data_IF_285312227470
#
_entry.id   IF_285312227470
#
_cell.length_a   1.000
_cell.length_b   1.000
_cell.length_c   1.000
_cell.angle_alpha   90.00
_cell.angle_beta   90.00
_cell.angle_gamma   90.00
#
_symmetry.space_group_name_H-M   'P 1'
#
loop_
_entity.id
_entity.type
_entity.pdbx_description
1 polymer ?
#
# COMPACT_ATOMS: atom_id res chain seq x y z
N UNK A 1 1.96 -8.66 -14.13
CA UNK A 1 2.95 -8.03 -14.09
C UNK A 1 3.45 -8.08 -12.76
N UNK A 2 4.67 -8.74 -12.12
CA UNK A 2 5.08 -8.89 -11.07
C UNK A 2 6.55 -8.30 -10.75
N UNK A 3 7.27 -8.86 -9.34
CA UNK A 3 8.41 -8.59 -9.50
C UNK A 3 9.14 -8.53 -10.22
N UNK A 4 9.63 -9.93 -10.96
CA UNK A 4 10.48 -10.00 -12.55
C UNK A 4 10.80 -8.65 -13.16
N UNK A 5 9.08 -7.98 -13.30
CA UNK A 5 9.66 -6.41 -14.25
C UNK A 5 10.16 -5.74 -13.65
N UNK A 6 9.74 -5.42 -11.87
CA UNK A 6 9.92 -4.37 -10.77
C UNK A 6 11.57 -4.43 -11.04
N UNK A 7 12.14 -5.75 -10.69
CA UNK A 7 13.75 -6.38 -10.89
C UNK A 7 14.37 -5.29 -11.86
N UNK A 8 13.81 -6.14 -12.69
CA UNK A 8 14.66 -5.16 -14.51
C UNK A 8 14.53 -4.05 -14.68
N UNK A 9 12.83 -3.31 -14.24
CA UNK A 9 12.81 -1.54 -14.09
C UNK A 9 14.26 -0.92 -13.02
N UNK A 10 14.50 -1.74 -11.75
CA UNK A 10 15.39 -0.90 -11.52
C UNK A 10 16.63 -1.14 -11.54
N UNK A 11 16.90 -2.33 -11.83
CA UNK A 11 18.53 -2.30 -13.03
C UNK A 11 18.75 -1.72 -14.31
N UNK A 12 17.51 -1.06 -15.13
CA UNK A 12 17.65 -0.28 -15.95
C UNK A 12 17.88 1.31 -15.27
N UNK A 13 17.14 1.43 -14.33
CA UNK A 13 17.36 2.56 -13.97
C UNK A 13 18.87 2.85 -12.91
N UNK A 14 19.09 1.88 -12.13
CA UNK A 14 20.81 1.65 -11.92
C UNK A 14 21.86 1.86 -13.38
N UNK A 15 21.78 1.18 -14.36
CA UNK A 15 22.09 1.34 -15.60
C UNK A 15 22.25 2.45 -15.85
N UNK A 16 21.07 3.11 -16.28
CA UNK A 16 20.94 4.36 -16.73
C UNK A 16 21.02 5.89 -16.15
N UNK A 17 21.42 5.87 -15.16
CA UNK A 17 20.86 7.15 -13.58
C UNK A 17 21.99 7.89 -14.22
N UNK A 18 23.17 7.84 -14.76
CA UNK A 18 23.85 8.89 -14.96
C UNK A 18 24.25 9.94 -13.93
N UNK A 19 24.62 9.60 -12.98
CA UNK A 19 24.52 10.34 -11.76
C UNK A 19 23.10 11.29 -11.49
N UNK A 20 22.32 10.75 -11.64
CA UNK A 20 20.87 11.23 -11.03
C UNK A 20 20.46 10.65 -10.24
N UNK A 21 19.95 11.41 -9.16
CA UNK A 21 19.05 10.70 -7.85
C UNK A 21 17.26 9.88 -8.31
N UNK A 22 17.26 9.12 -7.86
CA UNK A 22 15.87 8.23 -8.79
C UNK A 22 15.11 7.86 -7.20
N UNK A 23 14.15 8.10 -7.17
CA UNK A 23 13.25 7.95 -6.46
C UNK A 23 11.96 7.67 -6.89
N UNK A 24 12.02 6.14 -6.10
CA UNK A 24 10.62 4.76 -6.74
C UNK A 24 9.64 5.22 -5.63
N UNK A 25 8.25 5.23 -5.96
CA UNK A 25 7.23 5.26 -5.51
C UNK A 25 6.29 4.19 -5.86
N UNK A 26 5.67 3.58 -5.19
CA UNK A 26 4.45 2.21 -5.54
C UNK A 26 3.23 2.71 -4.38
N UNK A 27 1.88 3.00 -5.81
CA UNK A 27 0.73 2.78 -5.27
C UNK A 27 0.39 1.19 -5.79
N UNK A 28 -0.53 0.77 -4.48
CA UNK A 28 -1.47 -0.96 -4.71
C UNK A 28 -2.79 -0.56 -3.80
N UNK A 29 -3.44 -1.61 -4.28
CA UNK A 29 -4.59 -2.37 -3.80
C UNK A 29 -4.09 -3.01 -2.55
N UNK A 30 -2.68 -3.61 -2.04
CA UNK A 30 -2.32 -4.66 -1.09
C UNK A 30 -2.61 -5.79 -0.87
N UNK A 31 -3.47 -6.05 -1.59
CA UNK A 31 -3.68 -8.02 -1.78
C UNK A 31 -2.55 -9.25 -1.94
N UNK A 32 -2.10 -8.60 -2.58
CA UNK A 32 -1.04 -9.66 -3.59
C UNK A 32 0.78 -9.09 -2.43
N UNK A 33 0.38 -8.32 -1.70
CA UNK A 33 2.35 -8.08 -0.86
C UNK A 33 2.36 -9.40 -0.05
N UNK A 34 3.46 -9.98 -0.04
CA UNK A 34 3.76 -10.73 0.86
C UNK A 34 5.20 -10.31 1.26
N UNK A 35 6.20 -11.43 1.88
CA UNK A 35 7.36 -11.44 1.89
C UNK A 35 8.15 -11.02 1.24
N UNK A 36 7.80 -11.26 -0.25
CA UNK A 36 9.05 -11.16 -1.11
C UNK A 36 9.21 -9.63 -1.80
N UNK A 37 8.11 -8.62 -1.94
CA UNK A 37 7.71 -7.81 -2.24
C UNK A 37 8.04 -6.71 -1.32
N UNK A 38 7.92 -7.10 -0.24
CA UNK A 38 8.15 -6.30 1.43
C UNK A 38 9.81 -5.88 1.56
N UNK A 39 10.09 -7.63 1.20
CA UNK A 39 12.06 -7.57 0.69
C UNK A 39 12.24 -6.67 -0.13
N UNK A 40 11.81 -6.36 -1.55
CA UNK A 40 12.22 -5.69 -2.44
C UNK A 40 12.22 -4.87 -2.48
N UNK A 41 11.19 -3.75 -1.99
CA UNK A 41 10.74 -2.69 -1.65
C UNK A 41 11.50 -1.68 -0.36
N UNK A 42 11.87 -2.44 0.65
CA UNK A 42 12.98 -2.31 1.78
C UNK A 42 14.08 -2.20 0.98
N UNK A 43 14.64 -3.65 -0.24
CA UNK A 43 16.13 -3.18 -0.50
C UNK A 43 16.20 -2.04 -1.23
N UNK A 44 14.91 -1.22 -2.22
CA UNK A 44 15.50 -0.23 -3.24
C UNK A 44 14.91 0.87 -2.27
N UNK A 45 14.31 0.65 -1.02
CA UNK A 45 13.58 2.64 -0.35
C UNK A 45 12.63 3.03 -1.19
N UNK A 46 11.38 2.21 -1.31
CA UNK A 46 10.26 2.40 -2.19
C UNK A 46 9.51 3.11 -1.00
N UNK A 47 9.03 3.96 -1.68
CA UNK A 47 7.57 4.66 -0.59
C UNK A 47 6.57 3.84 -1.23
N UNK A 48 5.45 3.47 -0.17
CA UNK A 48 4.21 2.29 -1.02
C UNK A 48 3.15 3.00 -0.15
N UNK A 49 2.40 3.73 -1.58
CA UNK A 49 0.92 4.11 -1.12
C UNK A 49 -0.03 2.59 -1.31
N UNK A 50 -0.88 2.46 -0.31
CA UNK A 50 -1.75 1.47 0.08
C UNK A 50 -3.21 2.03 0.17
N UNK A 51 -4.04 1.39 -0.64
CA UNK A 51 -5.31 1.56 -0.85
C UNK A 51 -6.07 1.17 0.11
N UNK A 52 -6.54 2.51 1.56
CA UNK A 52 -7.79 1.65 2.32
C UNK A 52 -8.61 2.76 2.58
N UNK A 53 -10.06 2.59 2.83
CA UNK A 53 -10.39 3.66 3.40
C UNK A 53 -11.06 4.32 4.47
N UNK A 54 -10.83 3.08 5.11
CA UNK A 54 -11.38 2.99 6.63
C UNK A 54 -11.36 1.43 7.54
N UNK A 55 -12.13 0.93 7.96
CA UNK A 55 -11.95 -0.28 8.83
C UNK A 55 -13.17 -0.87 7.68
N UNK A 56 -13.21 -2.52 8.15
CA UNK A 56 -13.67 -3.76 7.18
C UNK A 56 -15.21 -3.22 6.88
N UNK A 57 -16.20 -2.56 7.21
CA UNK A 57 -17.57 -1.85 7.30
C UNK A 57 -17.07 -1.16 5.65
N UNK A 58 -16.56 0.43 5.94
CA UNK A 58 -16.08 1.11 5.34
C UNK A 58 -15.56 1.29 3.64
N UNK A 59 -14.69 0.07 4.12
CA UNK A 59 -13.54 -0.20 3.01
C UNK A 59 -14.16 -1.51 2.14
N UNK A 60 -14.84 -2.43 2.61
CA UNK A 60 -15.45 -3.42 2.11
C UNK A 60 -16.88 -3.36 1.10
N UNK A 61 -17.85 -2.13 1.69
CA UNK A 61 -18.42 -1.38 0.91
C UNK A 61 -18.58 -1.15 -0.79
N UNK A 62 -17.26 -0.97 -1.08
CA UNK A 62 -16.43 -0.29 -2.07
C UNK A 62 -14.91 -1.28 -2.99
N UNK A 63 -14.66 -1.33 -2.17
CA UNK A 63 -13.40 -2.74 -2.33
C UNK A 63 -13.65 -3.99 -2.22
N UNK A 64 -14.36 -4.68 -3.26
CA UNK A 64 -14.66 -5.74 -3.10
C UNK A 64 -13.75 -6.99 -4.51
N UNK A 65 -13.35 -7.56 -4.54
CA UNK A 65 -12.87 -8.52 -5.82
C UNK A 65 -13.98 -8.15 -6.39
N UNK A 66 -13.82 -8.90 -8.01
CA UNK A 66 -14.46 -9.32 -8.91
C UNK A 66 -15.71 -10.49 -8.29
N UNK A 67 -15.20 -11.24 -7.79
CA UNK A 67 -16.45 -12.19 -6.93
C UNK A 67 -17.25 -11.68 -6.18
N UNK A 68 -16.95 -10.34 -5.25
CA UNK A 68 -17.50 -9.69 -4.81
C UNK A 68 -17.50 -9.76 -3.64
N UNK A 69 -15.90 -10.20 -3.21
CA UNK A 69 -15.37 -10.86 -1.88
C UNK A 69 -14.68 -9.82 -0.98
N UNK A 70 -14.93 -9.51 0.54
CA UNK A 70 -13.90 -8.51 0.61
C UNK A 70 -12.82 -8.47 0.91
N UNK A 71 -12.02 -7.22 0.84
CA UNK A 71 -10.75 -6.79 0.72
C UNK A 71 -9.91 -6.80 1.89
N UNK A 72 -10.53 -6.12 2.71
CA UNK A 72 -9.71 -5.39 3.92
C UNK A 72 -8.96 -6.38 4.76
N UNK A 73 -9.18 -7.17 4.84
CA UNK A 73 -8.60 -8.00 5.82
C UNK A 73 -7.20 -8.28 5.11
N UNK A 74 -7.10 -8.69 3.75
CA UNK A 74 -5.76 -9.08 2.84
C UNK A 74 -4.98 -7.44 3.02
N UNK A 75 -5.21 -6.30 2.99
CA UNK A 75 -4.92 -5.46 2.95
C UNK A 75 -3.92 -5.43 4.49
N UNK A 76 -4.90 -5.04 5.30
CA UNK A 76 -4.20 -5.16 6.59
C UNK A 76 -3.01 -6.34 6.69
N UNK A 77 -3.31 -7.49 6.11
CA UNK A 77 -1.94 -8.01 6.31
C UNK A 77 -0.94 -7.52 5.33
N UNK A 78 -1.31 -7.13 4.27
CA UNK A 78 -0.47 -6.15 4.05
C UNK A 78 0.47 -5.55 4.85
N UNK A 79 -0.17 -4.37 5.36
CA UNK A 79 0.36 -3.35 6.23
C UNK A 79 1.14 -3.92 7.11
N UNK A 80 0.86 -4.93 7.63
CA UNK A 80 1.07 -5.67 8.56
C UNK A 80 3.04 -6.32 8.14
N UNK A 81 2.59 -7.21 6.99
CA UNK A 81 4.13 -7.37 6.00
C UNK A 81 5.21 -6.10 5.90
N UNK A 82 4.02 -5.40 5.50
CA UNK A 82 5.29 -4.12 5.26
C UNK A 82 6.00 -3.05 6.18
N UNK A 83 5.17 -3.60 7.41
CA UNK A 83 5.88 -2.78 9.11
C UNK A 83 7.01 -3.59 9.07
N UNK A 84 6.92 -4.94 9.09
CA UNK A 84 7.55 -5.87 9.68
C UNK A 84 9.16 -5.57 9.24
N UNK A 85 8.67 -5.60 7.79
CA UNK A 85 9.88 -5.39 6.82
C UNK A 85 10.36 -3.87 6.83
N UNK A 86 9.84 -3.07 7.86
CA UNK A 86 10.27 -1.52 7.93
C UNK A 86 10.28 -1.18 6.56
N UNK A 87 9.21 -1.44 5.37
CA UNK A 87 9.04 -0.23 4.34
C UNK A 87 8.22 0.41 4.68
N UNK A 88 8.75 1.62 4.42
CA UNK A 88 7.57 2.82 4.94
C UNK A 88 6.50 3.44 3.42
N UNK A 89 5.30 3.42 4.45
CA UNK A 89 4.34 3.37 3.52
C UNK A 89 3.24 4.61 3.89
N UNK A 90 2.34 4.93 2.93
CA UNK A 90 1.40 6.17 2.98
C UNK A 90 -0.15 5.18 2.91
N UNK A 91 -1.09 5.57 3.82
CA UNK A 91 -2.58 4.97 3.02
C UNK A 91 -3.35 5.76 2.31
N UNK A 92 -3.68 5.82 1.63
CA UNK A 92 -4.75 6.21 0.64
C UNK A 92 -6.10 6.10 0.71
N UNK A 93 -6.60 7.21 1.72
CA UNK A 93 -8.17 6.97 1.68
C UNK A 93 -9.34 7.62 0.27
N UNK A 94 -9.70 6.97 -0.15
CA UNK A 94 -11.18 7.59 -1.11
C UNK A 94 -12.46 8.18 -0.29
N UNK A 95 -12.52 9.44 -0.02
CA UNK A 95 -13.71 10.05 0.50
C UNK A 95 -14.80 9.62 -0.77
N UNK A 96 -15.95 9.21 0.22
CA UNK A 96 -16.87 8.65 -0.47
C UNK A 96 -18.24 9.07 0.24
N UNK A 97 -19.41 8.31 -0.11
CA UNK A 97 -20.52 8.91 0.36
C UNK A 97 -21.03 7.72 1.60
N UNK A 98 -19.87 6.60 1.72
CA UNK A 98 -19.97 5.54 3.20
C UNK A 98 -19.19 6.17 4.36
N UNK A 99 -17.89 6.80 4.08
CA UNK A 99 -17.07 7.40 4.83
C UNK A 99 -17.34 9.00 4.94
N UNK A 100 -17.81 9.49 4.52
CA UNK A 100 -18.07 11.31 4.75
C UNK A 100 -18.56 11.57 6.00
N UNK A 101 -18.87 10.85 6.20
CA UNK A 101 -19.97 11.11 7.71
C UNK A 101 -19.30 10.48 8.77
N UNK A 102 -18.15 9.81 8.89
CA UNK A 102 -17.20 9.08 9.71
C UNK A 102 -16.03 9.04 9.68
N UNK A 103 -15.30 10.70 9.70
CA UNK A 103 -13.92 11.03 9.74
C UNK A 103 -13.42 11.02 10.99
N UNK A 104 -14.00 10.81 12.19
CA UNK A 104 -13.24 10.24 12.92
C UNK A 104 -12.87 8.61 13.14
N UNK A 105 -13.61 8.21 12.54
CA UNK A 105 -13.83 6.43 12.76
C UNK A 105 -12.81 6.38 11.77
N UNK A 106 -12.70 6.90 10.46
CA UNK A 106 -11.75 6.50 9.34
C UNK A 106 -10.40 7.18 10.08
N UNK A 107 -10.38 8.15 10.61
CA UNK A 107 -9.13 8.51 11.18
C UNK A 107 -8.46 7.98 12.25
N UNK A 108 -8.94 7.50 13.31
CA UNK A 108 -8.52 6.38 14.87
C UNK A 108 -8.43 4.81 13.98
N UNK A 109 -9.00 4.46 12.87
CA UNK A 109 -8.38 3.56 12.43
C UNK A 109 -7.55 3.20 11.49
N UNK A 110 -7.32 4.41 10.94
CA UNK A 110 -5.72 4.57 10.09
C UNK A 110 -4.87 4.84 10.98
N UNK A 111 -4.85 5.38 12.02
CA UNK A 111 -3.75 5.45 12.89
C UNK A 111 -3.86 4.39 13.89
N UNK A 112 -4.42 3.35 13.82
CA UNK A 112 -4.48 2.48 14.81
C UNK A 112 -3.64 1.18 13.69
N UNK A 113 -3.77 1.17 12.31
CA UNK A 113 -2.97 0.39 11.37
C UNK A 113 -1.25 0.87 11.16
N UNK A 114 -1.19 1.69 11.81
CA UNK A 114 0.45 2.57 11.86
C UNK A 114 0.28 3.46 10.54
N UNK A 115 -0.76 4.19 9.88
CA UNK A 115 -0.43 5.51 8.92
C UNK A 115 0.28 6.64 9.86
N UNK A 116 1.37 6.75 9.16
CA UNK A 116 2.26 8.24 10.14
C UNK A 116 2.20 9.01 9.00
N UNK A 117 1.46 9.34 8.27
CA UNK A 117 0.80 10.61 7.28
C UNK A 117 -0.17 10.90 6.94
N UNK A 118 -1.01 11.58 7.41
CA UNK A 118 -2.54 11.82 7.19
C UNK A 118 -3.00 13.10 7.43
#
# INVERSE_FOLDING_TARGET
MGLPFYRQAVALQQRYANGKAIVNTFQTNGILIDDEWARFFRAHDFLVGISIDGDAALHDEWRVTRAGQPTHHKVEQAIKCLASHGVEFNTLTVVSQSNMLHPQRVYAYLKSIGSRYM
#
